data_IF_136000183433
#
_entry.id   IF_136000183433
#
_cell.length_a   1.000
_cell.length_b   1.000
_cell.length_c   1.000
_cell.angle_alpha   90.00
_cell.angle_beta   90.00
_cell.angle_gamma   90.00
#
_symmetry.space_group_name_H-M   'P 1'
#
loop_
_entity.id
_entity.type
_entity.pdbx_description
1 polymer ?
#
# COMPACT_ATOMS: atom_id res chain seq x y z
N UNK A 1 -9.11 -8.72 -32.88
CA UNK A 1 -9.71 -7.55 -31.68
C UNK A 1 -10.61 -8.31 -30.85
N UNK A 2 -11.60 -8.87 -31.56
CA UNK A 2 -13.07 -9.90 -31.01
C UNK A 2 -12.63 -10.72 -29.90
N UNK A 3 -11.46 -11.77 -30.46
CA UNK A 3 -11.36 -13.11 -29.80
C UNK A 3 -9.69 -13.08 -28.71
N UNK A 4 -9.28 -11.49 -28.61
CA UNK A 4 -8.41 -11.38 -27.83
C UNK A 4 -8.96 -10.85 -26.56
N UNK A 5 -10.38 -10.02 -26.50
CA UNK A 5 -11.08 -9.68 -25.57
C UNK A 5 -11.77 -10.98 -24.67
N UNK A 6 -12.14 -11.43 -25.60
CA UNK A 6 -12.80 -12.49 -25.11
C UNK A 6 -11.55 -13.59 -24.07
N UNK A 7 -10.18 -13.59 -24.85
CA UNK A 7 -9.53 -14.53 -24.01
C UNK A 7 -9.37 -13.55 -22.69
N UNK A 8 -9.25 -11.96 -22.69
CA UNK A 8 -8.99 -11.45 -21.42
C UNK A 8 -10.06 -11.77 -20.46
N UNK A 9 -10.96 -11.74 -21.17
CA UNK A 9 -12.70 -12.13 -20.22
C UNK A 9 -12.57 -13.27 -19.31
N UNK A 10 -12.05 -14.30 -20.32
CA UNK A 10 -11.99 -15.87 -19.17
C UNK A 10 -10.54 -15.80 -18.43
N UNK A 11 -10.14 -14.77 -18.43
CA UNK A 11 -9.18 -14.63 -17.40
C UNK A 11 -9.65 -14.02 -16.00
N UNK A 12 -9.99 -12.98 -16.21
CA UNK A 12 -10.38 -11.80 -15.38
C UNK A 12 -11.62 -12.77 -14.40
N UNK A 13 -12.53 -13.21 -15.37
CA UNK A 13 -13.73 -14.55 -14.14
C UNK A 13 -12.95 -14.97 -13.13
N UNK A 14 -12.26 -16.38 -13.32
CA UNK A 14 -11.45 -17.19 -12.14
C UNK A 14 -11.12 -16.51 -11.41
N UNK A 15 -9.96 -14.96 -11.81
CA UNK A 15 -9.74 -13.97 -10.44
C UNK A 15 -10.76 -13.62 -10.10
N UNK A 16 -11.76 -12.87 -10.33
CA UNK A 16 -13.06 -12.27 -9.60
C UNK A 16 -13.49 -13.22 -8.69
N UNK A 17 -13.85 -14.44 -9.11
CA UNK A 17 -14.57 -15.99 -8.68
C UNK A 17 -13.31 -15.88 -7.04
N UNK A 18 -11.89 -16.05 -7.01
CA UNK A 18 -11.10 -16.61 -5.97
C UNK A 18 -10.96 -15.10 -5.29
N UNK A 19 -11.56 -13.85 -5.58
CA UNK A 19 -11.48 -12.65 -4.99
C UNK A 19 -12.29 -12.79 -4.16
N UNK A 20 -13.81 -13.13 -4.80
CA UNK A 20 -14.99 -13.43 -3.73
C UNK A 20 -14.93 -14.10 -3.01
N UNK A 21 -14.37 -15.40 -3.29
CA UNK A 21 -14.15 -16.72 -2.07
C UNK A 21 -13.44 -16.09 -1.15
N UNK A 22 -12.41 -15.35 -1.26
CA UNK A 22 -11.41 -14.49 -0.45
C UNK A 22 -12.15 -13.84 0.41
N UNK A 23 -12.80 -12.35 0.21
CA UNK A 23 -13.67 -11.78 0.76
C UNK A 23 -14.69 -12.72 1.56
N UNK A 24 -15.21 -13.38 1.12
CA UNK A 24 -16.44 -14.06 1.76
C UNK A 24 -15.77 -15.05 3.37
N UNK A 25 -14.51 -15.85 2.94
CA UNK A 25 -14.22 -16.12 3.79
C UNK A 25 -13.12 -15.18 5.05
N UNK A 26 -13.07 -14.06 4.35
CA UNK A 26 -12.55 -13.15 5.41
C UNK A 26 -13.91 -12.38 6.15
N UNK A 27 -14.48 -12.47 5.71
CA UNK A 27 -15.80 -12.01 6.36
C UNK A 27 -16.43 -12.80 7.12
N UNK A 28 -16.45 -13.83 7.24
CA UNK A 28 -16.85 -15.26 8.37
C UNK A 28 -15.57 -15.35 9.56
N UNK A 29 -14.54 -14.99 9.12
CA UNK A 29 -13.42 -15.36 9.90
C UNK A 29 -13.37 -13.94 11.01
N UNK A 30 -13.71 -13.15 10.48
CA UNK A 30 -13.51 -11.66 11.22
C UNK A 30 -14.14 -11.55 12.29
N UNK A 31 -15.14 -12.12 12.84
CA UNK A 31 -15.57 -12.27 14.60
C UNK A 31 -14.67 -13.14 15.48
N UNK A 32 -13.79 -13.86 14.92
CA UNK A 32 -13.28 -15.11 15.44
C UNK A 32 -12.15 -14.75 15.44
N UNK A 33 -11.46 -13.79 14.70
CA UNK A 33 -9.90 -13.08 14.78
C UNK A 33 -10.40 -11.74 16.11
N UNK A 34 -11.27 -10.94 15.86
CA UNK A 34 -11.73 -10.17 16.69
C UNK A 34 -11.73 -10.52 18.23
N UNK A 35 -12.17 -11.66 18.31
CA UNK A 35 -12.90 -12.51 19.56
C UNK A 35 -11.08 -12.76 19.82
N UNK A 36 -10.42 -13.44 19.30
CA UNK A 36 -8.98 -13.78 19.68
C UNK A 36 -7.89 -12.57 20.38
N UNK A 37 -7.96 -11.67 19.69
CA UNK A 37 -7.43 -10.26 20.20
C UNK A 37 -7.87 -9.62 21.51
N UNK A 38 -9.18 -9.92 21.38
CA UNK A 38 -10.41 -9.16 22.79
C UNK A 38 -9.63 -9.63 24.03
N UNK A 39 -9.76 -10.37 24.40
CA UNK A 39 -8.76 -11.21 25.53
C UNK A 39 -6.74 -10.53 25.84
N UNK A 40 -6.64 -9.79 24.73
CA UNK A 40 -5.23 -9.26 25.28
C UNK A 40 -5.48 -7.59 25.26
N UNK A 41 -4.36 -7.32 26.47
CA UNK A 41 -4.42 -5.84 26.90
C UNK A 41 -4.31 -4.97 25.81
N UNK A 42 -5.17 -3.66 25.89
CA UNK A 42 -5.00 -2.66 24.44
C UNK A 42 -3.85 -2.01 24.45
N UNK A 43 -3.23 -1.98 25.99
CA UNK A 43 -1.95 -0.60 25.92
C UNK A 43 -1.06 -2.36 24.74
N UNK A 44 -1.03 -3.63 25.29
CA UNK A 44 -0.17 -4.63 24.19
C UNK A 44 -0.37 -4.54 23.12
N UNK A 45 -1.56 -4.56 22.87
CA UNK A 45 -2.31 -4.55 21.37
C UNK A 45 -1.58 -3.06 20.44
N UNK A 46 -1.74 -1.92 21.62
CA UNK A 46 -0.61 -0.63 20.13
C UNK A 46 0.99 -0.47 19.99
N UNK A 47 1.13 -1.16 21.12
CA UNK A 47 2.93 -1.83 21.43
C UNK A 47 3.21 -2.78 20.16
N UNK A 48 2.47 -3.74 19.80
CA UNK A 48 2.75 -5.20 18.87
C UNK A 48 2.27 -4.22 18.06
N UNK A 49 1.28 -3.70 17.08
CA UNK A 49 0.75 -2.40 16.22
C UNK A 49 1.63 -2.00 15.61
N UNK A 50 2.42 -1.09 16.64
CA UNK A 50 3.95 -0.22 16.58
C UNK A 50 4.64 -1.24 16.08
N UNK A 51 4.81 -2.39 16.70
CA UNK A 51 6.17 -2.95 16.04
C UNK A 51 6.08 -3.90 14.91
N UNK A 52 5.03 -4.45 14.65
CA UNK A 52 4.03 -4.88 13.07
C UNK A 52 4.81 -3.81 11.92
N UNK A 53 4.37 -2.48 12.33
CA UNK A 53 4.28 -1.61 11.18
C UNK A 53 5.75 -1.13 10.98
N UNK A 54 6.29 -1.07 12.16
CA UNK A 54 7.95 -0.84 11.74
C UNK A 54 8.52 -2.12 10.99
N UNK A 55 8.24 -3.38 11.64
CA UNK A 55 8.21 -4.55 10.09
C UNK A 55 7.99 -4.90 9.27
N UNK A 56 6.89 -4.07 8.96
CA UNK A 56 6.20 -3.60 7.63
C UNK A 56 7.16 -2.54 6.95
N UNK A 57 7.42 -1.53 7.37
CA UNK A 57 8.29 -0.47 6.91
C UNK A 57 9.69 -0.93 6.61
N UNK A 58 10.37 -1.93 7.43
CA UNK A 58 11.66 -2.18 7.21
C UNK A 58 11.94 -3.33 5.91
N UNK A 59 10.83 -3.81 6.05
CA UNK A 59 10.68 -5.40 5.53
C UNK A 59 10.42 -5.55 4.06
N UNK A 60 9.87 -4.21 3.66
CA UNK A 60 8.81 -4.26 2.45
C UNK A 60 10.28 -3.59 1.05
N UNK A 61 9.99 -4.50 0.08
CA UNK A 61 10.52 -4.69 -0.91
C UNK A 61 10.25 -3.64 -1.89
N UNK A 62 11.07 -2.35 -1.30
CA UNK A 62 11.04 -1.26 -2.03
C UNK A 62 11.67 -0.97 -3.82
N UNK A 63 12.47 -2.23 -3.90
CA UNK A 63 13.05 -2.28 -5.43
C UNK A 63 12.58 -1.90 -6.58
N UNK A 64 12.56 -1.24 -7.23
CA UNK A 64 12.66 -0.91 -8.67
C UNK A 64 12.33 -2.11 -9.77
N UNK A 65 10.92 -2.81 -9.65
CA UNK A 65 10.84 -3.97 -10.07
C UNK A 65 10.05 -3.49 -11.79
N UNK A 66 11.40 -3.17 -12.86
CA UNK A 66 10.88 -3.41 -14.21
C UNK A 66 11.08 -4.35 -15.36
N UNK A 67 10.33 -4.43 -16.40
CA UNK A 67 10.38 -5.46 -17.12
C UNK A 67 11.54 -6.41 -17.26
N UNK A 68 12.91 -5.75 -16.83
CA UNK A 68 14.56 -6.64 -17.50
C UNK A 68 14.95 -7.39 -15.90
N UNK A 69 13.84 -7.37 -14.42
CA UNK A 69 14.08 -7.55 -13.50
C UNK A 69 12.74 -7.97 -12.41
N UNK A 70 11.95 -8.77 -12.98
CA UNK A 70 11.11 -9.60 -12.41
C UNK A 70 11.00 -9.79 -10.58
N UNK A 71 10.54 -9.58 -9.82
CA UNK A 71 9.99 -9.71 -8.26
C UNK A 71 10.49 -11.01 -8.01
N UNK A 72 11.54 -11.81 -7.30
CA UNK A 72 11.32 -12.79 -6.06
C UNK A 72 10.36 -13.24 -5.65
N UNK A 73 8.91 -14.26 -6.11
CA UNK A 73 8.44 -14.90 -5.43
C UNK A 73 8.57 -14.93 -4.16
N UNK A 74 7.70 -14.07 -3.39
CA UNK A 74 7.68 -14.07 -1.65
C UNK A 74 8.34 -13.07 -1.24
N UNK A 75 9.12 -12.41 -1.87
CA UNK A 75 9.78 -10.90 -1.29
C UNK A 75 9.24 -10.18 -0.42
N UNK A 76 7.90 -9.52 -0.03
CA UNK A 76 7.05 -9.33 0.49
C UNK A 76 6.15 -10.00 1.59
N UNK A 77 6.29 -11.11 1.49
CA UNK A 77 5.58 -12.13 2.61
C UNK A 77 5.75 -11.49 3.52
N UNK A 78 6.68 -11.46 4.53
CA UNK A 78 7.30 -10.78 5.68
C UNK A 78 6.20 -9.33 6.17
N UNK A 79 6.96 -8.38 5.20
CA UNK A 79 6.42 -7.14 5.42
C UNK A 79 4.16 -7.58 5.52
N UNK A 80 3.61 -8.05 4.37
CA UNK A 80 2.20 -8.37 3.63
C UNK A 80 1.47 -8.49 5.49
N UNK A 81 2.36 -9.73 5.88
CA UNK A 81 1.67 -10.81 6.91
C UNK A 81 1.90 -9.62 8.06
N UNK A 82 2.82 -8.77 8.39
CA UNK A 82 3.35 -8.14 9.37
C UNK A 82 2.53 -6.56 9.41
N UNK A 83 1.95 -6.28 8.34
CA UNK A 83 1.23 -5.56 8.12
C UNK A 83 -0.81 -5.31 8.24
N UNK A 84 -0.82 -7.12 7.84
CA UNK A 84 -2.05 -7.39 8.33
C UNK A 84 -2.92 -8.26 9.73
N UNK A 85 -0.99 -7.82 10.43
CA UNK A 85 -0.96 -7.99 11.70
C UNK A 85 -1.50 -7.20 12.23
N UNK A 86 -0.67 -5.86 12.00
CA UNK A 86 -1.01 -4.37 12.61
C UNK A 86 -2.43 -4.20 12.28
N UNK A 87 -3.08 -4.59 11.31
CA UNK A 87 -4.49 -4.04 11.27
C UNK A 87 -5.89 -4.86 11.70
N UNK A 88 -5.24 -5.98 12.65
CA UNK A 88 -5.97 -7.18 12.76
C UNK A 88 -5.73 -6.66 14.44
N UNK A 89 -4.46 -6.26 14.98
CA UNK A 89 -4.06 -5.42 16.47
C UNK A 89 -5.47 -4.46 16.22
N UNK A 90 -5.39 -3.38 15.30
CA UNK A 90 -6.70 -2.05 15.19
C UNK A 90 -8.42 -2.66 14.95
N UNK A 91 -8.37 -3.34 14.38
CA UNK A 91 -9.50 -4.40 14.03
C UNK A 91 -10.12 -4.72 15.33
N UNK A 92 -9.40 -5.58 16.16
CA UNK A 92 -9.93 -5.94 17.43
C UNK A 92 -10.36 -5.09 18.94
N UNK A 93 -10.13 -3.45 18.70
CA UNK A 93 -10.72 -3.09 19.26
C UNK A 93 -11.77 -1.76 18.99
N UNK A 94 -12.08 -2.21 17.28
CA UNK A 94 -13.48 -1.53 17.08
C UNK A 94 -14.63 -2.34 17.21
N UNK A 95 -15.86 -1.78 17.56
CA UNK A 95 -17.32 -2.23 18.83
C UNK A 95 -17.83 -3.45 17.95
N UNK A 96 -17.39 -2.97 16.03
CA UNK A 96 -18.61 -3.73 15.56
C UNK A 96 -18.23 -4.70 14.72
N UNK A 97 -18.33 -6.20 14.34
CA UNK A 97 -18.10 -6.74 13.26
C UNK A 97 -17.61 -6.03 12.08
N UNK A 98 -18.68 -5.08 11.86
CA UNK A 98 -19.16 -4.74 10.16
C UNK A 98 -17.86 -3.44 10.26
N UNK A 99 -17.63 -3.12 11.21
CA UNK A 99 -16.48 -1.93 11.13
C UNK A 99 -14.86 -2.79 10.93
N UNK A 100 -14.95 -3.67 11.31
CA UNK A 100 -13.89 -4.88 12.24
C UNK A 100 -13.23 -5.07 10.39
N UNK A 101 -14.31 -5.68 9.70
CA UNK A 101 -14.15 -6.25 8.23
C UNK A 101 -13.87 -5.08 7.32
N UNK A 102 -14.67 -4.08 7.62
CA UNK A 102 -14.17 -2.58 6.62
C UNK A 102 -12.57 -2.60 6.69
N UNK A 103 -12.22 -2.60 7.86
CA UNK A 103 -11.07 -2.21 7.93
C UNK A 103 -9.76 -3.43 7.44
N UNK A 104 -10.25 -4.39 7.94
CA UNK A 104 -9.47 -5.55 7.81
C UNK A 104 -9.00 -5.64 5.59
N UNK A 105 -10.42 -5.79 5.38
CA UNK A 105 -11.01 -5.61 3.67
C UNK A 105 -9.92 -4.16 3.00
N UNK A 106 -10.50 -3.25 3.48
CA UNK A 106 -9.48 -2.07 3.09
C UNK A 106 -8.11 -1.64 3.69
N UNK A 107 -7.43 -2.63 4.70
CA UNK A 107 -5.86 -3.40 4.81
C UNK A 107 -5.49 -3.90 3.84
N UNK A 108 -6.32 -4.75 3.33
CA UNK A 108 -5.74 -6.18 2.36
C UNK A 108 -5.65 -5.43 0.66
N UNK A 109 -6.75 -4.31 0.49
CA UNK A 109 -6.47 -3.62 -0.91
C UNK A 109 -5.59 -2.44 -0.77
N UNK A 110 -5.57 -1.64 0.63
CA UNK A 110 -4.72 -0.83 0.43
C UNK A 110 -2.64 -1.32 0.34
N UNK A 111 -2.63 -2.38 1.13
CA UNK A 111 -1.45 -3.15 1.45
C UNK A 111 -0.94 -4.08 0.61
N UNK A 112 -1.48 -4.81 -0.21
CA UNK A 112 -1.72 -5.87 -0.80
C UNK A 112 -1.67 -5.21 -2.45
N UNK A 113 -2.92 -5.43 -2.64
CA UNK A 113 -3.54 -4.44 -4.02
C UNK A 113 -2.90 -3.87 -4.77
N UNK A 114 -2.70 -2.82 -3.49
CA UNK A 114 -2.30 -1.17 -4.32
C UNK A 114 -0.61 -1.28 -5.08
N UNK A 115 0.03 -1.74 -4.33
CA UNK A 115 1.59 -1.96 -4.77
C UNK A 115 1.48 -3.03 -6.08
N UNK A 116 0.25 -3.93 -6.16
CA UNK A 116 0.70 -4.60 -7.71
C UNK A 116 -0.08 -4.14 -8.62
N UNK A 117 -0.96 -3.13 -8.53
CA UNK A 117 -2.04 -2.05 -9.24
C UNK A 117 -0.83 -0.66 -9.60
N UNK A 118 -0.33 -0.21 -9.27
CA UNK A 118 0.52 0.63 -9.06
C UNK A 118 1.78 -0.50 -10.15
N UNK A 119 1.63 -0.97 -10.12
CA UNK A 119 2.94 -2.11 -10.88
C UNK A 119 2.56 -2.30 -12.30
N UNK A 120 1.25 -3.17 -12.28
CA UNK A 120 0.67 -3.14 -13.56
C UNK A 120 0.58 -2.04 -14.49
N UNK A 121 0.20 -0.72 -14.23
CA UNK A 121 -0.39 0.44 -14.40
C UNK A 121 1.13 1.19 -14.93
N UNK A 122 2.26 0.58 -14.18
CA UNK A 122 3.33 1.06 -14.68
C UNK A 122 4.30 0.56 -16.18
N UNK A 123 4.10 -1.03 -15.55
CA UNK A 123 4.13 -1.65 -16.76
C UNK A 123 3.79 -1.85 -17.91
N UNK A 124 2.49 -1.34 -18.14
CA UNK A 124 1.61 -1.65 -19.44
C UNK A 124 1.79 -0.02 -19.54
N UNK A 125 1.69 1.48 -19.15
CA UNK A 125 1.15 2.16 -19.46
C UNK A 125 2.14 3.64 -19.61
N UNK A 126 3.24 3.15 -19.11
CA UNK A 126 4.31 3.60 -19.05
C UNK A 126 4.63 4.71 -18.45
N UNK A 127 5.08 6.01 -18.07
CA UNK A 127 5.40 7.12 -17.19
C UNK A 127 3.89 8.10 -17.03
N UNK A 128 3.81 8.68 -17.72
CA UNK A 128 2.35 9.20 -18.09
C UNK A 128 0.95 8.30 -16.99
N UNK A 129 0.76 7.15 -17.49
CA UNK A 129 -0.47 6.26 -16.83
C UNK A 129 0.53 6.09 -15.13
N UNK A 130 1.73 6.04 -14.68
CA UNK A 130 1.69 6.12 -13.08
C UNK A 130 1.95 7.48 -12.55
N UNK A 131 1.67 8.87 -13.49
CA UNK A 131 1.68 10.23 -12.59
C UNK A 131 0.37 10.33 -12.80
N UNK A 132 -0.35 9.87 -14.09
CA UNK A 132 -2.01 10.19 -13.63
C UNK A 132 -2.35 9.15 -12.13
N UNK A 133 -2.11 8.45 -11.79
CA UNK A 133 -2.26 7.18 -10.91
C UNK A 133 -1.92 7.85 -9.40
N UNK A 134 -0.64 8.85 -9.75
CA UNK A 134 0.14 9.36 -8.50
C UNK A 134 -1.15 10.36 -8.19
N UNK A 135 -1.21 11.38 -8.95
CA UNK A 135 -2.50 12.65 -8.98
C UNK A 135 -3.65 12.11 -8.20
N UNK A 136 -4.00 10.63 -8.88
CA UNK A 136 -5.81 9.87 -8.56
C UNK A 136 -5.41 9.62 -7.49
N UNK A 137 -4.64 8.99 -6.83
CA UNK A 137 -4.18 8.34 -5.18
C UNK A 137 -4.28 9.93 -4.47
N UNK A 138 -3.90 10.44 -4.64
CA UNK A 138 -3.41 11.86 -3.70
C UNK A 138 -4.70 12.05 -4.03
N UNK A 139 -5.44 12.81 -5.00
CA UNK A 139 -6.67 13.34 -5.08
C UNK A 139 -8.00 12.57 -3.88
N UNK A 140 -7.59 10.83 -3.95
CA UNK A 140 -8.57 10.64 -3.44
C UNK A 140 -8.29 10.49 -1.71
N UNK A 141 -6.83 10.48 -1.31
CA UNK A 141 -6.96 10.95 0.16
C UNK A 141 -7.12 12.54 0.83
N UNK A 142 -7.27 13.23 -0.20
CA UNK A 142 -7.91 14.85 -0.01
C UNK A 142 -9.22 14.72 0.30
N UNK A 143 -10.25 13.82 -0.71
CA UNK A 143 -10.98 14.09 -0.72
C UNK A 143 -12.01 12.69 0.51
N UNK A 144 -11.01 11.79 0.68
CA UNK A 144 -11.70 11.05 2.27
C UNK A 144 -11.33 11.84 3.33
N UNK A 145 -10.47 12.64 3.51
CA UNK A 145 -10.16 13.97 4.67
C UNK A 145 -11.59 14.69 4.79
N UNK A 146 -12.31 15.05 4.04
CA UNK A 146 -13.24 15.95 3.86
C UNK A 146 -14.26 15.93 5.29
N UNK A 147 -14.95 14.79 5.55
CA UNK A 147 -15.60 14.45 6.90
C UNK A 147 -15.03 15.38 7.80
N UNK A 148 -13.99 15.27 8.02
CA UNK A 148 -12.91 15.85 9.05
C UNK A 148 -13.04 17.10 8.95
N UNK A 149 -12.74 17.78 7.72
CA UNK A 149 -12.57 19.77 8.08
C UNK A 149 -14.28 19.54 8.09
N UNK A 150 -15.32 18.73 7.78
CA UNK A 150 -16.33 19.41 7.65
C UNK A 150 -17.36 19.55 9.29
N UNK A 151 -16.50 18.54 9.99
CA UNK A 151 -16.84 18.29 11.78
C UNK A 151 -16.31 20.04 11.83
N UNK A 152 -17.63 19.79 13.40
CA UNK A 152 -17.53 21.06 14.23
C UNK A 152 -16.72 21.86 14.86
N UNK A 153 -15.47 21.49 14.47
CA UNK A 153 -13.92 21.72 14.45
C UNK A 153 -13.64 23.47 13.96
N UNK A 154 -12.93 24.22 15.05
CA UNK A 154 -12.64 25.59 14.74
C UNK A 154 -11.62 25.59 13.51
N UNK A 155 -12.26 26.85 12.61
CA UNK A 155 -11.31 26.91 11.84
C UNK A 155 -9.48 27.14 11.75
N UNK A 156 -9.32 27.30 12.73
CA UNK A 156 -7.87 27.23 12.61
C UNK A 156 -7.22 25.90 12.24
N UNK A 157 -7.66 24.66 13.16
CA UNK A 157 -7.07 23.97 13.07
C UNK A 157 -7.62 23.15 11.46
N UNK A 158 -8.52 23.33 11.58
CA UNK A 158 -8.96 23.10 9.43
C UNK A 158 -7.93 23.42 8.93
N UNK A 159 -7.55 24.63 9.17
CA UNK A 159 -6.77 25.31 7.90
C UNK A 159 -5.51 24.88 8.62
N UNK A 160 -4.79 24.48 9.49
CA UNK A 160 -3.54 23.68 9.75
C UNK A 160 -3.78 22.09 9.63
N UNK A 161 -4.86 21.18 9.31
CA UNK A 161 -4.68 19.84 9.33
C UNK A 161 -4.53 19.93 7.56
N UNK A 162 -5.54 21.02 6.96
CA UNK A 162 -5.53 20.78 5.74
C UNK A 162 -4.09 21.17 5.03
N UNK A 163 -3.43 21.86 5.55
CA UNK A 163 -2.34 22.66 5.01
C UNK A 163 -1.15 21.51 5.43
N UNK A 164 -1.13 20.84 6.89
CA UNK A 164 -0.06 19.50 6.63
C UNK A 164 -0.66 18.74 5.90
N UNK A 165 -1.84 18.45 5.82
CA UNK A 165 -2.30 16.93 4.58
C UNK A 165 -2.01 17.29 2.75
N UNK A 166 -2.04 18.47 2.63
CA UNK A 166 -1.48 18.99 0.99
C UNK A 166 -0.07 19.08 1.40
N UNK A 167 0.95 19.62 2.54
CA UNK A 167 2.38 19.85 2.01
C UNK A 167 2.71 18.41 2.23
N UNK A 168 2.42 17.61 3.13
CA UNK A 168 2.93 16.17 3.75
C UNK A 168 2.88 14.97 2.36
N UNK A 169 1.31 15.26 1.71
CA UNK A 169 1.10 14.48 0.17
C UNK A 169 2.35 14.81 -1.02
N UNK A 170 2.13 16.48 -1.20
CA UNK A 170 3.06 17.01 -2.04
C UNK A 170 4.28 16.49 -1.81
N UNK A 171 4.77 16.61 -0.85
CA UNK A 171 6.43 16.30 0.26
C UNK A 171 7.03 15.11 -0.48
N UNK A 172 5.66 14.10 0.10
CA UNK A 172 5.98 12.01 -0.43
C UNK A 172 6.35 11.75 -2.38
N UNK A 173 4.66 12.55 -2.52
CA UNK A 173 5.10 11.80 -3.58
C UNK A 173 5.63 13.05 -5.16
N UNK A 174 6.20 14.18 -4.30
CA UNK A 174 6.45 14.77 -5.58
C UNK A 174 8.10 15.28 -5.28
N UNK A 175 8.67 15.85 -4.34
CA UNK A 175 9.38 16.48 -3.72
C UNK A 175 10.36 15.26 -3.47
N UNK A 176 9.87 14.63 -2.68
CA UNK A 176 11.28 12.95 -2.63
C UNK A 176 11.64 12.45 -3.63
N UNK A 177 11.09 12.25 -4.21
CA UNK A 177 11.36 11.44 -5.24
C UNK A 177 12.08 12.27 -6.66
N UNK A 178 11.96 13.92 -6.74
CA UNK A 178 12.55 15.26 -7.47
C UNK A 178 14.13 14.86 -6.89
N UNK A 179 13.99 14.82 -5.36
CA UNK A 179 15.49 15.10 -4.64
C UNK A 179 16.12 13.84 -4.60
N UNK A 180 15.54 12.37 -4.33
CA UNK A 180 15.97 11.50 -4.54
C UNK A 180 16.99 11.55 -6.00
N UNK A 181 16.43 11.54 -7.45
CA UNK A 181 16.61 11.79 -8.01
C UNK A 181 17.74 12.72 -8.78
N UNK A 182 17.85 14.21 -7.92
CA UNK A 182 18.75 14.88 -7.88
C UNK A 182 19.97 14.03 -7.27
N UNK A 183 19.73 13.46 -6.21
CA UNK A 183 20.93 12.81 -5.09
C UNK A 183 21.60 11.75 -5.97
N UNK A 184 20.69 10.92 -6.52
CA UNK A 184 21.44 9.73 -7.70
C UNK A 184 22.39 10.27 -8.47
N UNK A 185 22.60 12.03 -9.24
CA UNK A 185 23.35 12.30 -10.02
C UNK A 185 24.53 12.85 -9.04
N UNK A 186 24.56 12.52 -8.04
CA UNK A 186 25.84 12.98 -6.86
C UNK A 186 26.64 11.86 -6.71
N UNK A 187 25.76 10.87 -6.90
CA UNK A 187 26.44 9.57 -6.41
C UNK A 187 27.90 9.27 -7.29
N UNK A 188 28.94 9.25 -6.62
CA UNK A 188 30.03 8.93 -7.48
C UNK A 188 30.09 7.00 -7.36
N UNK A 189 30.25 6.25 -8.15
CA UNK A 189 30.62 4.94 -8.66
C UNK A 189 31.78 4.62 -8.47
N UNK A 190 32.36 3.90 -7.79
CA UNK A 190 33.47 3.34 -7.29
C UNK A 190 33.98 2.19 -8.25
N UNK A 191 34.74 2.33 -9.08
CA UNK A 191 35.19 1.33 -10.44
C UNK A 191 36.27 0.88 -9.71
N UNK A 192 35.84 -0.55 -9.04
CA UNK A 192 37.08 -1.50 -8.58
C UNK A 192 37.78 -1.96 -10.12
N UNK A 193 39.02 -2.48 -10.13
CA UNK A 193 39.39 -3.55 -10.90
C UNK A 193 39.02 -5.21 -11.00
N UNK A 194 37.74 -5.02 -10.80
CA UNK A 194 36.44 -6.41 -11.20
C UNK A 194 35.66 -5.90 -11.80
N UNK A 195 34.90 -4.76 -12.15
CA UNK A 195 33.93 -4.59 -12.48
C UNK A 195 33.66 -4.13 -13.89
N UNK A 196 34.21 -4.57 -14.56
CA UNK A 196 33.83 -4.66 -16.24
C UNK A 196 34.62 -5.72 -16.65
N UNK A 197 33.88 -6.73 -17.33
CA UNK A 197 34.40 -7.75 -18.25
C UNK A 197 34.77 -6.63 -19.58
N UNK A 198 35.70 -6.75 -20.28
CA UNK A 198 36.55 -6.46 -21.17
C UNK A 198 36.34 -6.93 -22.10
N UNK A 199 34.94 -7.63 -23.02
CA UNK A 199 35.21 -8.08 -24.01
C UNK A 199 36.46 -7.64 -24.85
N UNK A 200 37.30 -8.70 -25.10
CA UNK A 200 37.90 -8.23 -26.46
C UNK A 200 37.85 -8.93 -27.58
#
# INVERSE_FOLDING_TARGET
MKEENERQFHKVIPEIKSGMVFFTFCFLLAPVLHSLLSSVSTDSIYAMCTFFLLVYWTCFDYKTHWKGHPRKPGSNTISLSSALLAALCLASRLPDPYHTFALLSTAVTLLALWPALTRRFRNNGGDGAQICLTILSGSTILLTAWPIVYSGVSFEYRCIFLCALITSTLCINFVGPCYLLRMQKIKRTIHGPWDEAVIE
#
